data_IF_063194523811
#
_entry.id   IF_063194523811
#
_cell.length_a   1.000
_cell.length_b   1.000
_cell.length_c   1.000
_cell.angle_alpha   90.00
_cell.angle_beta   90.00
_cell.angle_gamma   90.00
#
_symmetry.space_group_name_H-M   'P 1'
#
loop_
_entity.id
_entity.type
_entity.pdbx_description
1 polymer ?
#
# COMPACT_ATOMS: atom_id res chain seq x y z
N UNK A 1 32.01 11.52 -32.93
CA UNK A 1 31.88 10.87 -32.18
C UNK A 1 32.87 10.75 -30.83
N UNK A 2 31.92 10.60 -29.67
CA UNK A 2 32.38 10.12 -28.66
C UNK A 2 33.14 10.74 -27.60
N UNK A 3 33.06 10.91 -26.16
CA UNK A 3 32.01 10.87 -25.20
C UNK A 3 32.27 11.08 -23.93
N UNK A 4 30.91 12.02 -23.85
CA UNK A 4 31.09 12.58 -22.07
C UNK A 4 31.61 11.68 -21.08
N UNK A 5 32.17 12.10 -19.93
CA UNK A 5 32.65 11.49 -18.97
C UNK A 5 32.63 12.40 -17.96
N UNK A 6 31.49 12.56 -17.69
CA UNK A 6 31.59 13.45 -16.14
C UNK A 6 31.36 12.34 -14.36
N UNK A 7 32.01 12.49 -14.11
CA UNK A 7 32.09 11.76 -12.81
C UNK A 7 31.61 12.51 -11.77
N UNK A 8 30.72 11.72 -11.19
CA UNK A 8 30.39 11.89 -9.61
C UNK A 8 29.89 13.28 -9.15
N UNK A 9 28.83 13.26 -8.62
CA UNK A 9 28.70 14.06 -7.74
C UNK A 9 27.38 12.67 -6.45
N UNK A 10 28.05 12.45 -5.15
CA UNK A 10 28.06 12.73 -4.12
C UNK A 10 26.55 12.82 -3.20
N UNK A 11 26.76 11.45 -2.71
CA UNK A 11 25.58 11.55 -1.51
C UNK A 11 24.61 11.39 -1.66
N UNK A 12 23.32 10.69 -1.80
CA UNK A 12 22.27 10.13 -0.62
C UNK A 12 22.45 9.63 0.56
N UNK A 13 22.86 10.54 1.49
CA UNK A 13 22.91 9.76 3.05
C UNK A 13 21.15 10.44 3.02
N UNK A 14 20.44 8.98 2.47
CA UNK A 14 19.17 8.48 2.58
C UNK A 14 19.33 7.69 3.95
N UNK A 15 19.28 8.36 5.45
CA UNK A 15 18.69 7.71 6.31
C UNK A 15 17.28 7.19 5.78
N UNK A 16 17.42 6.15 5.60
CA UNK A 16 15.96 4.89 5.60
C UNK A 16 15.61 4.99 7.25
N UNK A 17 14.49 5.81 7.83
CA UNK A 17 14.32 5.71 9.23
C UNK A 17 14.13 4.13 9.44
N UNK A 18 14.57 3.07 10.48
CA UNK A 18 14.58 2.37 11.07
C UNK A 18 12.76 2.28 11.81
N UNK A 19 11.94 2.35 10.35
CA UNK A 19 10.98 1.96 10.54
C UNK A 19 10.43 0.53 11.09
N UNK A 20 11.13 0.29 12.31
CA UNK A 20 10.62 -0.85 13.13
C UNK A 20 9.42 -1.44 12.93
N UNK A 21 9.19 -2.23 12.07
CA UNK A 21 7.51 -2.72 12.23
C UNK A 21 6.79 -2.68 13.22
N UNK A 22 5.81 -1.84 13.67
CA UNK A 22 4.91 -1.94 14.84
C UNK A 22 4.33 -3.32 14.35
N UNK A 23 4.41 -4.57 15.52
CA UNK A 23 4.36 -5.61 15.14
C UNK A 23 2.06 -5.59 14.69
N UNK A 24 2.35 -5.53 13.49
CA UNK A 24 0.74 -5.51 13.05
C UNK A 24 -0.72 -6.13 14.01
N UNK A 25 -1.72 -5.84 14.42
CA UNK A 25 -2.68 -5.69 14.83
C UNK A 25 -2.62 -6.99 14.39
N UNK A 26 -3.79 -7.84 15.18
CA UNK A 26 -3.91 -9.97 15.07
C UNK A 26 -4.83 -9.95 13.78
N UNK A 27 -5.99 -9.21 13.76
CA UNK A 27 -6.30 -9.25 12.41
C UNK A 27 -6.02 -8.40 11.13
N UNK A 28 -4.82 -7.87 11.31
CA UNK A 28 -4.31 -7.51 10.17
C UNK A 28 -3.16 -8.63 9.49
N UNK A 29 -2.34 -8.80 10.73
CA UNK A 29 -2.17 -10.29 10.34
C UNK A 29 -2.23 -11.06 9.68
N UNK A 30 -3.59 -11.65 9.69
CA UNK A 30 -4.63 -12.96 9.60
C UNK A 30 -4.87 -12.19 8.53
N UNK A 31 -5.05 -11.37 7.85
CA UNK A 31 -6.25 -10.32 6.25
C UNK A 31 -4.45 -10.76 5.51
N UNK A 32 -3.32 -10.06 5.92
CA UNK A 32 -2.17 -10.55 5.31
C UNK A 32 -1.69 -12.03 4.85
N UNK A 33 -1.62 -12.58 5.75
CA UNK A 33 -1.37 -14.38 5.60
C UNK A 33 -2.58 -14.97 4.42
N UNK A 34 -3.79 -14.39 4.51
CA UNK A 34 -5.17 -15.06 3.69
C UNK A 34 -4.44 -14.44 2.40
N UNK A 35 -4.44 -12.90 2.45
CA UNK A 35 -3.31 -12.40 1.03
C UNK A 35 -2.60 -13.31 0.30
N UNK A 36 -1.78 -13.30 1.13
CA UNK A 36 -0.14 -14.45 0.75
C UNK A 36 -0.55 -15.48 0.19
N UNK A 37 -1.67 -16.35 0.90
CA UNK A 37 -2.19 -17.74 0.29
C UNK A 37 -2.47 -17.44 -1.05
N UNK A 38 -3.80 -16.36 -0.98
CA UNK A 38 -4.46 -16.36 -2.59
C UNK A 38 -3.48 -16.08 -3.67
N UNK A 39 -2.95 -15.06 -3.20
CA UNK A 39 -1.60 -14.77 -4.43
C UNK A 39 -0.45 -15.68 -4.63
N UNK A 40 -0.66 -16.45 -3.73
CA UNK A 40 0.55 -17.40 -3.68
C UNK A 40 1.93 -16.32 -3.38
N UNK A 41 2.45 -15.70 -2.53
CA UNK A 41 2.96 -14.79 -2.21
C UNK A 41 4.39 -15.46 -1.62
N UNK A 42 5.35 -14.93 -2.33
CA UNK A 42 7.03 -15.47 -1.82
C UNK A 42 7.17 -14.79 -0.98
N UNK A 43 7.78 -15.00 0.42
CA UNK A 43 8.09 -14.68 1.82
C UNK A 43 8.81 -12.90 1.52
N UNK A 44 9.71 -12.76 0.04
CA UNK A 44 10.03 -11.39 -0.16
C UNK A 44 8.85 -10.47 -0.56
N UNK A 45 7.99 -11.09 -1.12
CA UNK A 45 6.94 -10.65 -1.78
C UNK A 45 5.97 -9.75 -0.81
N UNK A 46 5.57 -10.98 -0.18
CA UNK A 46 5.15 -10.76 1.47
C UNK A 46 5.50 -9.55 2.66
N UNK A 47 6.63 -9.46 2.73
CA UNK A 47 7.23 -8.38 3.08
C UNK A 47 7.16 -6.72 2.71
N UNK A 48 7.25 -6.50 1.10
CA UNK A 48 7.04 -5.63 0.59
C UNK A 48 5.36 -5.90 0.69
N UNK A 49 4.61 -6.04 0.51
CA UNK A 49 3.27 -6.26 0.31
C UNK A 49 2.61 -5.36 1.52
N UNK A 50 3.19 -5.93 2.63
CA UNK A 50 2.76 -5.72 3.80
C UNK A 50 3.24 -3.99 4.31
N UNK A 51 4.48 -3.53 4.09
CA UNK A 51 4.94 -2.39 3.80
C UNK A 51 3.96 -1.42 3.21
N UNK A 52 3.41 -2.13 1.91
CA UNK A 52 2.49 -1.19 1.16
C UNK A 52 1.12 -1.15 1.73
N UNK A 53 0.92 -1.87 2.28
CA UNK A 53 -0.55 -1.94 2.79
C UNK A 53 -0.58 -1.43 4.01
N UNK A 54 0.45 -1.41 4.98
CA UNK A 54 0.34 -0.57 6.25
C UNK A 54 0.74 0.43 6.29
N UNK A 55 1.62 1.21 4.83
CA UNK A 55 1.50 2.87 4.48
C UNK A 55 -0.25 3.33 4.09
N UNK A 56 -0.88 2.45 3.63
CA UNK A 56 -2.36 2.89 2.80
C UNK A 56 -3.20 3.07 4.23
N UNK A 57 -3.42 1.84 4.95
CA UNK A 57 -3.87 1.73 5.94
C UNK A 57 -3.78 3.11 7.42
N UNK A 58 -2.42 3.69 7.07
CA UNK A 58 -2.10 4.78 7.85
C UNK A 58 -2.70 5.96 7.45
N UNK A 59 -2.82 6.31 6.20
CA UNK A 59 -3.74 7.26 5.37
C UNK A 59 -4.84 7.37 5.89
N UNK A 60 -5.51 6.10 5.72
CA UNK A 60 -7.01 6.26 5.51
C UNK A 60 -7.70 6.35 7.37
N UNK A 61 -6.28 6.06 7.80
CA UNK A 61 -6.74 6.49 9.44
C UNK A 61 -6.37 7.93 10.01
N UNK A 62 -5.25 7.97 9.12
CA UNK A 62 -5.25 9.96 9.70
C UNK A 62 -6.77 10.78 8.97
N UNK A 63 -7.01 10.19 7.96
CA UNK A 63 -8.23 10.88 7.59
C UNK A 63 -9.31 10.55 8.16
N UNK A 64 -9.53 9.35 8.45
CA UNK A 64 -10.88 9.10 9.60
C UNK A 64 -10.36 10.17 10.86
N UNK A 65 -9.45 10.03 11.42
CA UNK A 65 -9.32 10.51 12.85
C UNK A 65 -8.99 12.36 12.50
N UNK A 66 -8.52 12.97 11.48
CA UNK A 66 -9.34 14.31 10.97
C UNK A 66 -10.41 14.41 11.33
N UNK A 67 -11.49 13.46 10.40
CA UNK A 67 -12.14 13.69 10.16
C UNK A 67 -13.18 14.05 11.76
N UNK A 68 -12.93 12.91 12.29
CA UNK A 68 -13.18 12.55 13.88
C UNK A 68 -13.20 14.05 14.52
N UNK A 69 -11.91 14.45 14.48
CA UNK A 69 -11.49 15.54 15.60
C UNK A 69 -12.23 16.83 15.01
N UNK A 70 -12.58 16.95 13.40
CA UNK A 70 -13.36 17.88 13.09
C UNK A 70 -14.91 17.96 13.45
N UNK A 71 -15.57 17.19 14.12
CA UNK A 71 -16.44 16.97 14.80
C UNK A 71 -17.59 16.74 13.30
N UNK A 72 -16.90 16.60 12.35
CA UNK A 72 -17.93 16.85 11.11
C UNK A 72 -18.08 14.79 10.94
N UNK A 73 -18.59 14.36 10.50
CA UNK A 73 -19.01 12.98 10.20
C UNK A 73 -17.99 12.96 8.57
N UNK A 74 -17.26 12.09 8.30
CA UNK A 74 -16.91 11.94 7.16
C UNK A 74 -17.51 11.60 6.03
N UNK A 75 -17.68 12.88 4.90
CA UNK A 75 -18.03 13.01 3.65
C UNK A 75 -17.90 11.68 3.14
N UNK A 76 -19.11 10.86 2.87
CA UNK A 76 -19.04 9.55 2.01
C UNK A 76 -18.15 9.47 0.67
N UNK A 77 -18.23 10.59 0.10
CA UNK A 77 -17.97 10.91 -1.40
C UNK A 77 -16.66 11.22 -1.38
N UNK A 78 -16.13 11.75 -0.36
CA UNK A 78 -15.09 12.25 -0.02
C UNK A 78 -13.81 11.07 0.75
N UNK A 79 -14.78 10.21 1.31
CA UNK A 79 -14.51 8.79 1.57
C UNK A 79 -14.17 7.75 0.66
N UNK A 80 -14.93 8.00 -0.14
CA UNK A 80 -14.82 6.70 -1.73
C UNK A 80 -14.00 7.75 -2.52
N UNK A 81 -14.00 8.44 -2.51
CA UNK A 81 -12.82 9.29 -3.74
C UNK A 81 -11.14 9.27 -2.60
N UNK A 82 -10.86 9.29 -1.68
CA UNK A 82 -10.20 8.60 -0.88
C UNK A 82 -9.50 7.31 -1.47
N UNK A 83 -10.47 6.72 -0.68
CA UNK A 83 -10.42 4.90 -1.32
C UNK A 83 -9.68 4.81 -2.33
N UNK A 84 -10.20 5.43 -3.63
CA UNK A 84 -10.11 5.26 -4.88
C UNK A 84 -8.61 5.32 -5.41
N UNK A 85 -8.44 6.59 -4.67
CA UNK A 85 -7.01 7.66 -4.72
C UNK A 85 -5.78 6.64 -4.18
N UNK A 86 -5.70 5.58 -3.58
CA UNK A 86 -5.38 5.21 -1.85
C UNK A 86 -5.30 3.52 -2.64
N UNK A 87 -6.22 3.31 -3.93
CA UNK A 87 -6.22 2.18 -4.35
C UNK A 87 -5.12 1.69 -5.53
N UNK A 88 -5.96 3.11 -6.06
CA UNK A 88 -4.87 3.20 -7.57
C UNK A 88 -2.87 3.55 -6.76
N UNK A 89 -2.80 4.08 -5.69
CA UNK A 89 -1.36 4.38 -5.56
C UNK A 89 -0.72 2.59 -5.09
N UNK A 90 -1.76 2.38 -4.22
CA UNK A 90 -1.49 0.86 -4.05
C UNK A 90 -0.91 -0.21 -4.77
N UNK A 91 -1.58 0.14 -5.94
CA UNK A 91 -1.93 -1.07 -7.63
C UNK A 91 -0.14 -0.37 -7.96
N UNK A 92 0.08 0.69 -8.24
CA UNK A 92 0.99 0.92 -8.52
C UNK A 92 2.78 0.78 -7.55
N UNK A 93 2.70 0.89 -6.50
CA UNK A 93 3.54 -0.27 -5.83
C UNK A 93 3.73 -1.22 -5.63
N UNK A 94 2.59 -1.90 -5.65
CA UNK A 94 2.52 -3.28 -5.74
C UNK A 94 2.99 -3.92 -7.46
N UNK A 95 2.77 -2.97 -8.56
CA UNK A 95 3.55 -3.61 -9.92
C UNK A 95 4.69 -4.00 -10.15
N UNK A 96 5.99 -3.57 -9.43
CA UNK A 96 7.43 -4.25 -9.42
C UNK A 96 7.30 -5.23 -8.68
N UNK A 97 6.21 -5.06 -7.54
CA UNK A 97 6.74 -6.40 -6.45
C UNK A 97 5.86 -8.23 -7.20
N UNK A 98 4.63 -7.36 -7.38
CA UNK A 98 3.59 -8.77 -7.96
C UNK A 98 4.00 -9.04 -9.47
N UNK A 99 4.01 -10.09 -9.84
CA UNK A 99 4.03 -10.77 -11.21
C UNK A 99 2.33 -10.14 -11.55
N UNK A 100 2.35 -9.82 -13.09
CA UNK A 100 0.98 -9.59 -13.79
C UNK A 100 -0.44 -10.49 -13.25
N UNK A 101 0.39 -11.78 -13.35
CA UNK A 101 -0.99 -12.82 -12.40
C UNK A 101 -1.62 -12.50 -11.46
N UNK A 102 -0.98 -12.37 -10.16
CA UNK A 102 -0.86 -11.93 -8.69
C UNK A 102 -1.41 -10.08 -8.72
N UNK A 103 -0.88 -9.71 -10.20
CA UNK A 103 -1.65 -8.23 -9.82
C UNK A 103 -2.95 -7.86 -9.60
N UNK A 104 -3.31 -8.97 -11.18
CA UNK A 104 -4.53 -9.05 -11.84
C UNK A 104 -5.66 -10.09 -10.35
N UNK A 105 -5.48 -11.02 -9.90
CA UNK A 105 -5.79 -11.71 -9.24
C UNK A 105 -6.09 -10.62 -7.89
N UNK A 106 -5.40 -9.93 -7.20
CA UNK A 106 -5.02 -8.84 -6.38
C UNK A 106 -6.29 -7.77 -6.44
N UNK A 107 -6.36 -6.86 -7.81
CA UNK A 107 -7.09 -6.19 -8.62
C UNK A 107 -8.96 -7.00 -8.66
N UNK A 108 -9.06 -7.84 -8.73
CA UNK A 108 -10.30 -8.94 -8.62
C UNK A 108 -10.79 -8.95 -7.34
N UNK A 109 -9.83 -9.56 -6.42
CA UNK A 109 -9.76 -9.47 -4.67
C UNK A 109 -10.57 -8.44 -4.60
N UNK A 110 -10.04 -6.99 -5.11
CA UNK A 110 -10.61 -5.35 -4.26
C UNK A 110 -11.59 -4.86 -5.03
N UNK A 111 -11.82 -5.96 -6.48
CA UNK A 111 -13.37 -5.31 -7.11
C UNK A 111 -14.45 -6.11 -6.20
N UNK A 112 -13.79 -7.41 -5.70
CA UNK A 112 -14.68 -8.32 -4.92
C UNK A 112 -15.02 -7.64 -3.54
N UNK A 113 -14.38 -6.89 -3.07
CA UNK A 113 -14.64 -6.48 -1.60
C UNK A 113 -15.31 -5.07 -2.15
N UNK A 114 -15.02 -4.43 -2.75
CA UNK A 114 -15.91 -3.16 -2.61
C UNK A 114 -17.49 -3.05 -3.18
N UNK A 115 -17.89 -4.42 -4.38
CA UNK A 115 -19.11 -4.83 -4.60
C UNK A 115 -20.11 -5.37 -3.45
N UNK A 116 -19.26 -5.74 -2.20
CA UNK A 116 -20.07 -6.26 -1.06
C UNK A 116 -20.46 -4.91 -0.20
N UNK A 117 -19.82 -3.93 -0.45
CA UNK A 117 -19.61 -2.48 0.65
C UNK A 117 -20.50 -2.15 -0.26
N UNK A 118 -21.29 -1.66 -1.26
CA UNK A 118 -22.65 -0.74 -1.93
C UNK A 118 -23.68 -1.89 -1.39
#
# INVERSE_FOLDING_TARGET
MKATVFALALLWAGALCAQTPTAAPPNAAAHLDKLATLLDLTDAQKAQVQAVLEAEHAKIRAAHEQAKASGTKPDWEQMKALHQQIQQETLQKLTPVLSEAQLKKFQTLQELHHEMMH
#
